data_IF_510222802974
#
_entry.id   IF_510222802974
#
_cell.length_a   1.000
_cell.length_b   1.000
_cell.length_c   1.000
_cell.angle_alpha   90.00
_cell.angle_beta   90.00
_cell.angle_gamma   90.00
#
_symmetry.space_group_name_H-M   'P 1'
#
loop_
_entity.id
_entity.type
_entity.pdbx_description
1 polymer ?
#
# COMPACT_ATOMS: atom_id res chain seq x y z
N UNK A 1 -4.46 -28.23 27.90
CA UNK A 1 -3.19 -27.77 27.16
C UNK A 1 -3.53 -26.21 27.17
N UNK A 2 -2.31 -25.81 27.13
CA UNK A 2 -2.14 -23.97 27.51
C UNK A 2 -1.59 -23.98 25.98
N UNK A 3 -1.95 -22.60 25.86
CA UNK A 3 -1.54 -21.39 25.02
C UNK A 3 -0.72 -21.45 23.39
N UNK A 4 -1.30 -21.24 22.61
CA UNK A 4 -0.67 -20.11 21.68
C UNK A 4 -1.94 -19.41 21.22
N UNK A 5 -2.15 -18.16 21.72
CA UNK A 5 -2.73 -16.89 21.34
C UNK A 5 -1.92 -16.29 19.73
N UNK A 6 -3.03 -16.32 18.46
CA UNK A 6 -2.45 -15.20 17.45
C UNK A 6 -3.71 -15.72 16.63
N UNK A 7 -4.63 -15.98 16.16
CA UNK A 7 -5.31 -14.40 15.75
C UNK A 7 -6.34 -13.74 15.73
N UNK A 8 -6.78 -12.98 16.94
CA UNK A 8 -7.56 -11.56 16.64
C UNK A 8 -7.44 -10.63 16.24
N UNK A 9 -7.77 -10.61 15.21
CA UNK A 9 -7.61 -9.01 14.50
C UNK A 9 -8.16 -9.02 13.33
N UNK A 10 -9.64 -8.81 13.30
CA UNK A 10 -10.36 -7.49 13.06
C UNK A 10 -10.04 -7.35 11.25
N UNK A 11 -11.04 -6.79 10.48
CA UNK A 11 -10.96 -6.41 9.54
C UNK A 11 -12.43 -6.15 9.41
N UNK A 12 -12.97 -5.67 10.11
CA UNK A 12 -13.83 -4.20 10.13
C UNK A 12 -13.05 -3.10 9.76
N UNK A 13 -12.43 -2.63 9.27
CA UNK A 13 -11.61 -1.35 8.60
C UNK A 13 -12.61 -1.38 7.11
N UNK A 14 -13.09 -0.35 6.59
CA UNK A 14 -13.51 0.09 5.07
C UNK A 14 -12.29 0.49 4.30
N UNK A 15 -11.32 0.86 4.93
CA UNK A 15 -9.84 1.19 4.58
C UNK A 15 -8.56 0.16 5.16
N UNK A 16 -7.48 0.15 4.43
CA UNK A 16 -6.26 -0.69 4.91
C UNK A 16 -5.74 -0.05 6.12
N UNK A 17 -5.19 -0.41 7.37
CA UNK A 17 -4.16 0.32 7.79
C UNK A 17 -3.07 0.68 7.32
N UNK A 18 -2.41 1.94 7.73
CA UNK A 18 -1.12 1.87 7.09
C UNK A 18 -0.22 1.15 7.11
N UNK A 19 0.15 0.33 8.35
CA UNK A 19 1.25 -0.66 8.57
C UNK A 19 0.87 -1.62 7.83
N UNK A 20 -0.68 -2.26 7.10
CA UNK A 20 -0.82 -3.16 6.67
C UNK A 20 -0.36 -2.56 4.89
N UNK A 21 -0.77 -1.51 4.20
CA UNK A 21 -0.23 -1.08 2.86
C UNK A 21 1.33 -1.06 2.94
N UNK A 22 2.22 -0.34 4.25
CA UNK A 22 3.33 -0.44 4.10
C UNK A 22 3.80 -1.57 3.97
N UNK A 23 3.62 -2.80 4.90
CA UNK A 23 4.12 -3.99 4.87
C UNK A 23 3.76 -4.70 2.92
N UNK A 24 2.67 -4.17 2.58
CA UNK A 24 2.67 -4.75 1.42
C UNK A 24 3.44 -4.17 0.32
N UNK A 25 3.17 -2.30 0.19
CA UNK A 25 4.50 -1.72 -0.59
C UNK A 25 6.03 -2.73 -0.61
N UNK A 26 6.05 -2.26 0.51
CA UNK A 26 7.91 -2.94 0.98
C UNK A 26 8.03 -4.14 0.23
N UNK A 27 7.35 -4.97 0.44
CA UNK A 27 7.64 -7.01 -0.26
C UNK A 27 7.65 -6.67 -1.43
N UNK A 28 7.41 -5.15 -2.58
CA UNK A 28 7.37 -5.03 -3.77
C UNK A 28 8.11 -4.06 -4.39
N UNK A 29 8.63 -3.26 -3.16
CA UNK A 29 9.88 -1.86 -3.23
C UNK A 29 10.90 -2.16 -3.46
N UNK A 30 11.87 -1.49 -3.89
CA UNK A 30 13.65 -2.03 -3.85
C UNK A 30 14.06 -0.31 -4.00
N UNK A 31 14.99 -0.23 -2.81
CA UNK A 31 15.71 1.12 -2.75
C UNK A 31 14.48 1.82 -2.05
N UNK A 32 13.68 2.05 -1.59
CA UNK A 32 12.54 2.64 -0.96
C UNK A 32 11.72 3.45 -2.71
N UNK A 33 11.93 2.84 -3.08
CA UNK A 33 11.59 2.97 -4.42
C UNK A 33 10.14 1.88 -4.52
N UNK A 34 9.04 2.16 -5.47
CA UNK A 34 7.95 1.15 -5.58
C UNK A 34 7.55 2.01 -7.26
N UNK A 35 7.21 0.18 -8.15
CA UNK A 35 6.61 0.58 -9.51
C UNK A 35 5.02 1.19 -9.30
N UNK A 36 4.74 2.61 -10.00
CA UNK A 36 3.13 2.38 -9.93
C UNK A 36 1.88 1.00 -10.17
N UNK A 37 2.43 -0.04 -10.89
CA UNK A 37 2.04 -0.96 -11.23
C UNK A 37 1.79 -2.13 -9.90
N UNK A 38 2.94 -2.37 -9.14
CA UNK A 38 3.13 -2.66 -7.59
C UNK A 38 2.22 -2.40 -6.93
N UNK A 39 2.35 -0.62 -7.31
CA UNK A 39 1.39 -0.22 -6.03
C UNK A 39 -0.30 -0.52 -6.01
N UNK A 40 -0.35 -0.22 -7.38
CA UNK A 40 -1.78 -0.74 -7.65
C UNK A 40 -2.07 -2.34 -7.70
N UNK A 41 -1.68 -2.58 -7.50
CA UNK A 41 -1.94 -4.27 -7.21
C UNK A 41 -2.11 -4.91 -6.26
N UNK A 42 -0.97 -3.95 -4.96
CA UNK A 42 -1.33 -3.86 -3.30
C UNK A 42 -2.55 -3.16 -3.18
N UNK A 43 -2.76 -2.60 -3.44
CA UNK A 43 -4.28 -1.29 -2.70
C UNK A 43 -5.18 -2.03 -3.57
N UNK A 44 -5.25 -2.63 -5.45
CA UNK A 44 -6.28 -3.05 -5.45
C UNK A 44 -6.90 -4.33 -4.81
N UNK A 45 -6.03 -5.60 -4.02
CA UNK A 45 -6.06 -6.43 -3.33
C UNK A 45 -6.66 -5.65 -1.64
N UNK A 46 -6.49 -4.35 -1.71
CA UNK A 46 -7.10 -3.84 -0.32
C UNK A 46 -8.26 -3.07 -0.50
N UNK A 47 -9.01 -3.17 -1.84
CA UNK A 47 -10.26 -2.57 -2.40
C UNK A 47 -10.12 -1.17 -1.75
N UNK A 48 -9.27 -0.60 -1.69
CA UNK A 48 -8.59 0.85 -2.09
C UNK A 48 -9.13 1.55 -3.72
N UNK A 49 -9.91 2.28 -3.90
CA UNK A 49 -10.18 3.14 -5.36
C UNK A 49 -8.77 3.26 -5.69
N UNK A 50 -8.18 2.83 -6.93
CA UNK A 50 -7.44 2.98 -7.72
C UNK A 50 -7.25 4.01 -8.65
N UNK A 51 -8.13 4.43 -8.83
CA UNK A 51 -7.91 5.67 -9.88
C UNK A 51 -7.19 6.81 -9.20
N UNK A 52 -7.68 6.85 -8.02
CA UNK A 52 -7.10 8.13 -7.27
C UNK A 52 -5.56 7.95 -6.95
N UNK A 53 -5.36 6.93 -6.65
CA UNK A 53 -3.58 6.38 -6.33
C UNK A 53 -3.17 6.30 -7.59
N UNK A 54 -4.11 6.25 -8.72
CA UNK A 54 -2.81 5.82 -9.99
C UNK A 54 -2.77 7.26 -10.92
N UNK A 55 -3.45 8.15 -10.10
CA UNK A 55 -3.53 9.91 -10.66
C UNK A 55 -2.59 10.21 -9.86
N UNK A 56 -2.62 10.24 -8.48
CA UNK A 56 -1.34 10.69 -8.00
C UNK A 56 -0.18 10.58 -8.15
N UNK A 57 0.48 8.96 -8.51
CA UNK A 57 1.07 7.70 -8.92
C UNK A 57 1.82 8.35 -10.06
N UNK A 58 0.81 8.94 -11.24
CA UNK A 58 1.21 9.28 -12.63
C UNK A 58 1.61 10.66 -12.10
N UNK A 59 1.53 11.98 -11.74
CA UNK A 59 1.58 12.99 -11.59
C UNK A 59 2.55 13.16 -10.68
N UNK A 60 3.39 12.01 -9.91
CA UNK A 60 4.88 11.74 -8.58
C UNK A 60 5.58 10.85 -9.46
N UNK A 61 5.04 10.15 -10.47
CA UNK A 61 6.42 9.15 -11.02
C UNK A 61 7.52 9.62 -11.12
N UNK A 62 8.84 9.28 -11.38
CA UNK A 62 9.93 9.42 -11.56
C UNK A 62 10.26 9.35 -12.83
N UNK A 63 11.31 9.66 -13.94
CA UNK A 63 11.08 9.40 -15.20
C UNK A 63 11.63 7.42 -15.40
N UNK A 64 11.99 6.78 -14.92
CA UNK A 64 11.80 5.14 -14.66
C UNK A 64 10.32 4.87 -14.28
N UNK A 65 9.56 5.47 -13.88
CA UNK A 65 8.09 5.54 -13.39
C UNK A 65 7.88 4.46 -12.36
N UNK A 66 9.30 5.04 -11.06
CA UNK A 66 8.85 4.65 -10.01
C UNK A 66 8.20 5.51 -9.26
N UNK A 67 8.17 5.62 -8.12
CA UNK A 67 7.01 6.06 -6.84
C UNK A 67 7.96 6.13 -5.66
N UNK A 68 8.18 7.34 -5.15
CA UNK A 68 8.83 7.13 -3.53
C UNK A 68 7.35 6.22 -2.74
N UNK A 69 7.92 5.20 -2.00
CA UNK A 69 7.41 4.33 -0.90
C UNK A 69 6.75 4.97 -0.47
N UNK A 70 7.03 5.87 0.76
CA UNK A 70 6.75 6.41 1.85
C UNK A 70 5.59 7.68 1.22
N UNK A 71 5.78 8.24 0.20
CA UNK A 71 4.90 9.38 -0.54
C UNK A 71 3.57 8.12 -0.82
N UNK A 72 3.78 7.28 -2.02
CA UNK A 72 2.76 6.29 -2.21
C UNK A 72 1.97 6.12 -0.88
N UNK A 73 2.63 5.64 0.38
CA UNK A 73 2.09 4.43 1.51
C UNK A 73 1.15 6.07 1.91
N UNK A 74 1.82 7.25 2.34
CA UNK A 74 1.20 8.41 3.18
C UNK A 74 -0.33 8.94 2.34
N UNK A 75 -0.05 8.93 1.04
CA UNK A 75 -1.12 9.41 0.19
C UNK A 75 -2.25 8.18 0.62
N UNK A 76 -2.06 6.95 0.35
CA UNK A 76 -3.10 6.20 0.11
C UNK A 76 -3.82 5.77 1.65
N UNK A 77 -3.08 6.23 2.92
CA UNK A 77 -3.75 5.87 4.35
C UNK A 77 -3.85 7.77 4.39
N UNK A 78 -4.07 8.19 3.29
CA UNK A 78 -4.91 9.67 3.49
C UNK A 78 -6.47 9.76 2.77
N UNK A 79 -6.90 8.63 2.34
CA UNK A 79 -8.04 8.24 1.69
C UNK A 79 -8.77 7.53 2.28
#
# INVERSE_FOLDING_TARGET
>A
MALAIFQWHRFTTLFPCHDEVEAALKKKASGGKIKVEDVLASIGSLGVSTDAVDRYLKEHKDSEGMVDLAGATKFISSL
#
